data_IF_793779038674
#
_entry.id   IF_793779038674
#
_cell.length_a   1.000
_cell.length_b   1.000
_cell.length_c   1.000
_cell.angle_alpha   90.00
_cell.angle_beta   90.00
_cell.angle_gamma   90.00
#
_symmetry.space_group_name_H-M   'P 1'
#
loop_
_entity.id
_entity.type
_entity.pdbx_description
1 polymer ?
#
# COMPACT_ATOMS: atom_id res chain seq x y z
N UNK A 1 -5.73 9.89 -17.11
CA UNK A 1 -6.49 8.62 -17.17
C UNK A 1 -6.26 7.28 -17.14
N UNK A 2 -6.35 6.65 -16.16
CA UNK A 2 -5.90 5.27 -15.77
C UNK A 2 -6.61 4.34 -17.17
N UNK A 3 -5.65 3.55 -17.89
CA UNK A 3 -5.88 2.61 -18.58
C UNK A 3 -6.66 1.32 -18.09
N UNK A 4 -7.58 1.21 -19.08
CA UNK A 4 -8.60 -0.54 -18.40
C UNK A 4 -7.79 -1.29 -17.89
N UNK A 5 -6.85 -1.23 -18.68
CA UNK A 5 -5.52 -2.64 -18.36
C UNK A 5 -4.84 -2.60 -16.96
N UNK A 6 -5.00 -1.39 -16.50
CA UNK A 6 -4.71 -0.97 -14.79
C UNK A 6 -5.37 -1.13 -14.19
N UNK A 7 -6.36 -1.04 -14.65
CA UNK A 7 -7.88 -0.84 -13.55
C UNK A 7 -8.13 -2.42 -13.02
N UNK A 8 -8.16 -3.64 -14.02
CA UNK A 8 -7.95 -4.78 -14.58
C UNK A 8 -6.79 -5.13 -13.24
N UNK A 9 -5.84 -4.84 -13.44
CA UNK A 9 -4.64 -5.27 -13.05
C UNK A 9 -4.58 -4.70 -11.29
N UNK A 10 -4.95 -3.51 -10.91
CA UNK A 10 -5.53 -3.54 -9.46
C UNK A 10 -6.53 -4.39 -9.07
N UNK A 11 -7.33 -4.43 -9.51
CA UNK A 11 -8.33 -5.58 -8.71
C UNK A 11 -8.50 -7.06 -8.83
N UNK A 12 -7.29 -7.63 -9.70
CA UNK A 12 -6.65 -8.88 -9.44
C UNK A 12 -5.61 -8.64 -8.13
N UNK A 13 -4.66 -7.49 -8.31
CA UNK A 13 -3.99 -7.50 -7.19
C UNK A 13 -4.61 -7.45 -5.87
N UNK A 14 -5.74 -6.63 -5.90
CA UNK A 14 -6.26 -6.48 -5.06
C UNK A 14 -7.69 -7.59 -3.86
N UNK A 15 -7.97 -8.66 -5.17
CA UNK A 15 -8.25 -10.07 -5.18
C UNK A 15 -7.42 -10.77 -4.29
N UNK A 16 -5.93 -11.01 -5.00
CA UNK A 16 -5.11 -11.42 -4.26
C UNK A 16 -4.71 -11.20 -2.84
N UNK A 17 -4.66 -9.81 -2.52
CA UNK A 17 -4.44 -9.18 -1.11
C UNK A 17 -5.31 -9.83 0.08
N UNK A 18 -6.56 -9.79 -0.51
CA UNK A 18 -7.86 -10.04 0.40
C UNK A 18 -7.86 -11.80 0.96
N UNK A 19 -7.36 -12.80 -0.59
CA UNK A 19 -6.92 -14.06 -0.10
C UNK A 19 -5.62 -14.38 0.86
N UNK A 20 -4.68 -13.70 0.82
CA UNK A 20 -3.99 -13.26 1.56
C UNK A 20 -4.13 -13.62 2.68
N UNK A 21 -4.91 -12.34 3.19
CA UNK A 21 -4.95 -12.15 3.86
C UNK A 21 -6.19 -12.88 5.20
N UNK A 22 -6.83 -13.73 4.33
CA UNK A 22 -7.67 -14.51 4.75
C UNK A 22 -6.66 -15.98 4.96
N UNK A 23 -5.76 -16.12 4.18
CA UNK A 23 -4.63 -17.38 4.96
C UNK A 23 -3.66 -16.85 6.11
N UNK A 24 -3.42 -15.78 5.71
CA UNK A 24 -2.61 -15.07 7.32
C UNK A 24 -3.55 -14.97 8.37
N UNK A 25 -4.71 -14.78 8.55
CA UNK A 25 -5.75 -15.25 9.36
C UNK A 25 -5.75 -16.52 10.15
N UNK A 26 -5.87 -17.64 8.85
CA UNK A 26 -6.02 -19.15 8.55
C UNK A 26 -4.68 -19.59 9.67
N UNK A 27 -3.85 -18.86 9.22
CA UNK A 27 -2.24 -19.30 9.60
C UNK A 27 -2.19 -18.55 10.83
N UNK A 28 -2.08 -17.79 11.11
CA UNK A 28 -1.97 -16.97 12.55
C UNK A 28 -3.12 -17.79 13.97
N UNK A 29 -4.44 -17.40 13.22
CA UNK A 29 -5.79 -17.47 14.69
C UNK A 29 -6.36 -19.30 14.12
N UNK A 30 -6.10 -19.52 13.44
CA UNK A 30 -6.83 -20.63 13.26
C UNK A 30 -8.34 -20.18 12.34
N UNK A 31 -8.75 -19.18 12.18
CA UNK A 31 -9.57 -18.04 11.59
C UNK A 31 -10.16 -18.97 10.09
N UNK A 32 -11.45 -19.80 10.16
CA UNK A 32 -11.40 -20.90 8.95
C UNK A 32 -12.25 -19.62 7.89
N UNK A 33 -11.37 -19.76 7.05
CA UNK A 33 -12.19 -19.12 5.91
C UNK A 33 -13.31 -19.42 5.10
N UNK A 34 -14.12 -18.97 4.64
CA UNK A 34 -15.13 -19.63 3.73
C UNK A 34 -14.36 -20.12 2.49
N UNK A 35 -14.98 -21.41 2.02
CA UNK A 35 -16.32 -22.23 2.49
C UNK A 35 -15.86 -23.29 3.86
N UNK A 36 -15.03 -23.34 4.47
CA UNK A 36 -14.71 -24.36 5.40
C UNK A 36 -15.27 -23.89 6.47
N UNK A 37 -16.26 -22.92 6.79
CA UNK A 37 -16.57 -23.22 8.65
C UNK A 37 -16.99 -24.30 9.01
N UNK A 38 -17.60 -25.76 8.16
CA UNK A 38 -18.31 -26.77 8.43
C UNK A 38 -16.76 -27.92 8.88
N UNK A 39 -15.91 -27.66 8.53
CA UNK A 39 -14.74 -28.78 8.14
C UNK A 39 -14.45 -28.71 9.75
N UNK A 40 -13.51 -29.83 10.05
CA UNK A 40 -13.00 -30.27 11.09
C UNK A 40 -11.66 -29.67 11.10
N UNK A 41 -11.16 -29.13 12.17
CA UNK A 41 -9.30 -28.39 12.29
C UNK A 41 -8.65 -29.25 13.22
N UNK A 42 -7.51 -29.58 13.19
CA UNK A 42 -6.40 -30.04 13.68
C UNK A 42 -5.48 -29.20 13.70
N UNK A 43 -4.40 -29.26 14.40
CA UNK A 43 -3.14 -28.32 14.94
C UNK A 43 -2.32 -29.32 14.40
N UNK A 44 -1.11 -29.19 14.09
CA UNK A 44 -0.07 -29.22 13.67
C UNK A 44 1.21 -29.00 13.77
N UNK A 45 2.52 -29.74 13.69
CA UNK A 45 3.88 -28.55 13.41
C UNK A 45 3.95 -28.78 12.02
N UNK A 46 4.61 -27.84 11.41
CA UNK A 46 5.14 -27.81 9.91
C UNK A 46 6.54 -27.25 9.69
N UNK A 47 7.42 -27.53 8.66
CA UNK A 47 8.37 -26.67 8.69
C UNK A 47 8.78 -25.89 7.31
N UNK A 48 9.52 -24.52 7.55
CA UNK A 48 9.47 -23.85 6.19
C UNK A 48 10.98 -23.57 6.31
N UNK A 49 12.01 -23.67 5.15
CA UNK A 49 12.92 -23.60 5.03
C UNK A 49 13.67 -22.36 4.97
N UNK A 50 12.83 -21.48 4.64
CA UNK A 50 13.15 -19.62 5.32
C UNK A 50 12.59 -19.37 6.84
N UNK A 51 12.17 -19.80 7.59
CA UNK A 51 11.62 -19.66 8.88
C UNK A 51 11.65 -20.19 9.36
N UNK A 52 11.88 -21.98 9.62
CA UNK A 52 12.07 -22.97 10.54
C UNK A 52 10.42 -23.67 10.68
N UNK A 53 11.07 -24.31 12.03
CA UNK A 53 8.88 -24.81 12.62
C UNK A 53 7.91 -23.83 12.92
N UNK A 54 7.21 -23.79 12.35
CA UNK A 54 5.80 -23.08 12.61
C UNK A 54 4.62 -23.83 13.00
N UNK A 55 3.49 -23.34 13.64
CA UNK A 55 2.53 -24.15 14.24
C UNK A 55 1.39 -23.98 12.56
N UNK A 56 0.95 -25.21 12.62
CA UNK A 56 -0.12 -25.07 11.39
C UNK A 56 -1.64 -25.55 11.82
N UNK A 57 -2.74 -25.09 10.84
CA UNK A 57 -3.63 -25.43 11.02
C UNK A 57 -4.52 -26.32 9.96
N UNK A 58 -4.91 -27.47 10.01
CA UNK A 58 -5.38 -28.65 9.05
C UNK A 58 -6.44 -28.02 9.06
N UNK A 59 -7.60 -28.10 7.91
CA UNK A 59 -8.63 -28.74 8.09
C UNK A 59 -9.34 -29.56 7.01
N UNK A 60 -10.06 -30.62 7.47
CA UNK A 60 -10.39 -31.64 7.31
C UNK A 60 -11.36 -31.89 6.83
N UNK A 61 -12.14 -32.24 5.43
CA UNK A 61 -13.98 -32.02 5.70
C UNK A 61 -13.66 -33.43 4.22
N UNK A 62 -14.84 -33.97 3.95
CA UNK A 62 -15.51 -35.17 3.38
C UNK A 62 -15.78 -34.67 1.75
N UNK A 63 -15.45 -34.56 0.56
CA UNK A 63 -15.95 -34.13 -0.33
C UNK A 63 -17.29 -35.12 -0.83
N UNK A 64 -18.04 -34.31 -1.82
CA UNK A 64 -19.48 -35.25 -2.62
C UNK A 64 -19.06 -36.62 -2.70
N UNK A 65 -17.71 -36.54 -2.73
CA UNK A 65 -17.82 -38.29 -3.58
C UNK A 65 -17.64 -39.63 -1.83
N UNK A 66 -16.98 -38.24 -0.88
CA UNK A 66 -16.36 -39.42 0.28
C UNK A 66 -15.40 -39.43 0.35
N UNK A 67 -14.30 -38.68 -0.31
CA UNK A 67 -12.96 -38.31 -0.35
C UNK A 67 -12.45 -37.74 1.42
N UNK A 68 -12.11 -38.08 1.97
CA UNK A 68 -11.37 -37.14 2.77
C UNK A 68 -10.57 -36.25 2.32
N UNK A 69 -10.37 -34.60 2.63
CA UNK A 69 -9.21 -33.89 1.78
C UNK A 69 -9.36 -33.10 2.58
N UNK A 70 -8.31 -32.58 2.59
CA UNK A 70 -7.00 -31.92 3.67
C UNK A 70 -6.64 -30.35 3.21
N UNK A 71 -6.45 -29.45 4.18
CA UNK A 71 -6.06 -27.83 3.48
C UNK A 71 -5.14 -27.52 4.87
N UNK A 72 -3.59 -27.49 4.43
CA UNK A 72 -2.84 -27.30 5.76
C UNK A 72 -2.06 -25.66 5.49
N UNK A 73 -2.47 -24.93 6.62
CA UNK A 73 -1.72 -23.42 6.73
C UNK A 73 -0.43 -23.46 6.30
N UNK A 74 -0.08 -22.02 5.19
CA UNK A 74 1.27 -22.34 5.53
C UNK A 74 2.05 -20.91 6.31
N UNK A 75 3.06 -20.80 5.80
CA UNK A 75 3.95 -20.58 6.89
C UNK A 75 3.78 -18.96 7.33
N UNK A 76 3.27 -18.54 9.02
CA UNK A 76 2.87 -17.34 8.26
C UNK A 76 3.42 -15.87 7.70
N UNK A 77 4.91 -16.44 8.54
CA UNK A 77 6.15 -15.41 8.06
C UNK A 77 6.06 -15.12 6.26
N UNK A 78 5.50 -16.20 5.43
CA UNK A 78 6.14 -15.85 4.39
C UNK A 78 4.51 -15.93 3.76
N UNK A 79 3.74 -15.84 4.15
CA UNK A 79 2.24 -14.99 3.58
C UNK A 79 2.42 -13.46 3.85
N UNK A 80 2.76 -13.07 5.08
CA UNK A 80 3.50 -11.49 5.27
C UNK A 80 4.11 -11.33 4.17
N UNK A 81 5.25 -11.49 3.51
CA UNK A 81 6.04 -11.10 3.27
C UNK A 81 5.66 -11.36 1.95
N UNK A 82 4.43 -12.36 1.09
CA UNK A 82 4.00 -11.61 -0.19
C UNK A 82 3.03 -10.85 -0.06
N UNK A 83 2.66 -10.54 1.19
CA UNK A 83 1.81 -9.44 1.36
C UNK A 83 1.93 -8.53 1.36
N UNK A 84 3.30 -8.07 2.17
CA UNK A 84 3.75 -6.62 1.60
C UNK A 84 4.71 -6.45 0.40
N UNK A 85 4.90 -7.35 -0.42
CA UNK A 85 5.08 -7.23 -1.64
C UNK A 85 4.37 -6.77 -2.43
N UNK A 86 3.03 -7.26 -2.63
CA UNK A 86 1.70 -6.93 -3.22
C UNK A 86 1.45 -5.55 -2.58
N UNK A 87 1.31 -5.06 -1.22
CA UNK A 87 1.03 -3.96 -1.22
C UNK A 87 1.69 -2.97 -1.88
N UNK A 88 3.19 -2.89 -1.75
CA UNK A 88 4.29 -2.11 -2.37
C UNK A 88 3.80 -1.89 -4.07
N UNK A 89 3.29 -3.38 -4.71
CA UNK A 89 2.77 -2.96 -6.13
C UNK A 89 1.34 -2.06 -5.94
N UNK A 90 0.93 -2.42 -5.04
CA UNK A 90 -0.73 -1.65 -4.66
C UNK A 90 -0.19 -0.26 -4.97
N UNK A 91 0.75 0.12 -4.28
CA UNK A 91 0.96 1.49 -3.94
C UNK A 91 1.42 2.18 -4.94
N UNK A 92 2.08 1.35 -5.79
CA UNK A 92 2.74 2.54 -6.87
C UNK A 92 1.87 2.61 -7.66
N UNK A 93 1.00 1.32 -8.34
CA UNK A 93 -0.33 2.04 -8.93
C UNK A 93 -1.19 3.08 -8.53
N UNK A 94 -1.23 3.17 -6.98
CA UNK A 94 -2.54 4.34 -6.70
C UNK A 94 -1.65 5.63 -6.90
N UNK A 95 -0.13 5.27 -6.64
CA UNK A 95 0.52 6.70 -6.22
C UNK A 95 0.14 7.33 -7.91
N UNK A 96 0.59 5.91 -9.41
CA UNK A 96 0.48 6.95 -10.50
C UNK A 96 -0.49 7.54 -10.47
N UNK A 97 -1.36 6.68 -10.00
CA UNK A 97 -3.24 7.12 -10.24
C UNK A 97 -3.65 8.62 -9.92
N UNK A 98 -3.09 8.83 -8.25
CA UNK A 98 -3.07 10.58 -7.60
C UNK A 98 -2.40 11.19 -8.65
N UNK A 99 -1.65 10.96 -9.12
CA UNK A 99 -0.37 12.00 -9.86
C UNK A 99 -1.15 12.10 -11.64
N UNK A 100 -1.38 11.02 -11.76
CA UNK A 100 -2.55 11.37 -13.29
C UNK A 100 -3.49 12.49 -12.80
N UNK A 101 -4.44 12.37 -11.78
CA UNK A 101 -5.48 12.81 -11.73
C UNK A 101 -5.33 14.05 -11.07
N UNK A 102 -4.41 14.25 -10.24
CA UNK A 102 -3.79 15.67 -10.18
C UNK A 102 -3.14 16.63 -11.11
N UNK A 103 -3.16 16.17 -12.37
CA UNK A 103 -2.54 17.10 -13.58
C UNK A 103 -1.39 17.35 -13.27
N UNK A 104 -0.47 16.83 -12.71
CA UNK A 104 1.35 16.87 -12.98
C UNK A 104 1.72 16.33 -13.75
N UNK A 105 2.59 16.95 -14.59
CA UNK A 105 3.64 16.61 -15.57
C UNK A 105 4.20 15.66 -15.55
N UNK A 106 4.36 14.54 -16.16
CA UNK A 106 5.32 13.80 -16.02
C UNK A 106 6.46 13.75 -16.02
N UNK A 107 7.15 15.16 -15.92
CA UNK A 107 8.40 15.34 -16.15
C UNK A 107 8.77 15.47 -14.62
N UNK A 108 7.48 15.21 -13.88
CA UNK A 108 7.98 15.22 -11.91
C UNK A 108 7.78 14.12 -11.60
N UNK A 109 7.44 12.98 -12.22
CA UNK A 109 6.62 11.40 -11.37
C UNK A 109 8.41 10.78 -11.34
N UNK A 110 9.63 11.23 -11.28
CA UNK A 110 10.74 10.36 -10.41
C UNK A 110 11.59 11.67 -9.73
N UNK A 111 10.44 12.87 -9.11
CA UNK A 111 11.21 13.93 -8.20
C UNK A 111 10.93 13.25 -6.83
N UNK A 112 12.02 11.99 -6.01
CA UNK A 112 11.03 11.81 -4.49
C UNK A 112 11.89 13.04 -3.08
N UNK A 113 11.74 12.88 -2.37
CA UNK A 113 12.44 13.28 -1.31
C UNK A 113 13.68 13.13 -0.93
N UNK A 114 14.30 11.81 -1.25
CA UNK A 114 15.43 11.34 -1.79
C UNK A 114 16.26 11.75 -2.63
N UNK A 115 15.81 11.69 -3.76
CA UNK A 115 16.13 12.52 -4.80
C UNK A 115 16.29 13.93 -4.95
N UNK A 116 15.87 14.71 -3.90
CA UNK A 116 15.98 16.22 -3.27
C UNK A 116 17.35 16.72 -3.42
N UNK A 117 17.73 17.69 -3.90
CA UNK A 117 19.02 18.56 -3.99
C UNK A 117 19.03 19.51 -3.09
N UNK A 118 19.60 19.46 -1.74
CA UNK A 118 19.62 20.56 -1.00
C UNK A 118 20.91 21.56 -1.37
N UNK A 119 20.38 22.28 -2.36
CA UNK A 119 21.67 23.45 -2.60
C UNK A 119 21.75 24.28 -2.14
N UNK A 120 21.26 24.14 -1.40
CA UNK A 120 21.10 25.75 -0.03
C UNK A 120 20.52 25.55 1.42
N UNK A 121 21.09 26.07 2.55
CA UNK A 121 20.33 25.70 3.57
C UNK A 121 18.83 26.07 3.96
N UNK A 122 18.15 26.63 2.97
CA UNK A 122 16.59 27.16 3.46
C UNK A 122 15.94 25.85 2.19
N UNK A 123 16.65 25.36 1.39
CA UNK A 123 16.38 24.20 0.72
C UNK A 123 15.92 22.87 1.47
N UNK A 124 17.24 23.03 2.40
CA UNK A 124 17.19 21.85 3.61
C UNK A 124 15.96 22.00 4.52
N UNK A 125 15.85 23.02 4.75
CA UNK A 125 14.78 23.46 5.39
C UNK A 125 13.40 23.10 5.11
N UNK A 126 13.25 23.73 3.97
CA UNK A 126 11.49 23.57 3.34
C UNK A 126 11.63 22.02 3.29
N UNK A 127 12.77 21.26 2.78
CA UNK A 127 12.66 19.48 3.05
C UNK A 127 12.25 18.93 4.48
N UNK A 128 12.90 19.75 5.30
CA UNK A 128 12.33 18.66 6.73
C UNK A 128 10.83 19.24 7.02
N UNK A 129 10.57 20.69 6.78
CA UNK A 129 9.81 21.00 6.70
C UNK A 129 8.32 20.02 5.91
N UNK A 130 8.38 19.90 5.01
CA UNK A 130 7.92 18.98 3.59
C UNK A 130 7.41 17.59 4.01
N UNK A 131 8.76 17.24 4.74
CA UNK A 131 8.85 15.71 4.71
C UNK A 131 8.12 15.20 6.44
N UNK A 132 8.50 16.05 7.60
CA UNK A 132 7.15 16.36 8.68
C UNK A 132 6.05 16.23 8.10
N UNK A 133 5.41 17.43 7.47
CA UNK A 133 4.27 17.57 6.67
C UNK A 133 3.75 16.08 6.07
N UNK A 134 3.96 15.42 5.84
CA UNK A 134 3.64 14.02 5.17
C UNK A 134 4.03 13.20 6.10
N UNK A 135 4.91 12.91 6.72
CA UNK A 135 5.04 12.08 7.81
C UNK A 135 3.49 12.12 9.07
N UNK A 136 3.78 13.22 9.23
CA UNK A 136 1.91 13.77 10.38
C UNK A 136 0.79 13.49 9.32
N UNK A 137 0.71 14.05 8.07
CA UNK A 137 -0.69 14.13 7.77
C UNK A 137 -1.95 13.85 8.52
N UNK A 138 -1.82 12.47 8.90
CA UNK A 138 -3.32 12.17 9.73
C UNK A 138 -3.65 13.16 10.86
N UNK A 139 -2.70 13.64 11.42
CA UNK A 139 -2.50 14.64 12.35
C UNK A 139 -2.91 15.97 11.69
N UNK A 140 -2.22 16.45 10.58
CA UNK A 140 -2.49 17.86 9.98
C UNK A 140 -3.70 17.96 9.27
N UNK A 141 -4.57 16.07 8.98
CA UNK A 141 -5.55 16.52 8.12
C UNK A 141 -6.10 16.83 9.36
N UNK A 142 -6.66 16.19 10.54
CA UNK A 142 -7.97 16.05 11.81
C UNK A 142 -7.61 17.57 12.18
N UNK A 143 -6.73 18.29 12.14
CA UNK A 143 -6.58 19.79 13.28
C UNK A 143 -7.08 20.76 11.57
N UNK A 144 -7.04 20.49 10.08
CA UNK A 144 -7.08 21.11 9.52
C UNK A 144 -6.49 22.24 8.96
N UNK A 145 -4.69 21.91 9.27
CA UNK A 145 -3.65 22.69 8.87
C UNK A 145 -3.41 22.56 7.53
N UNK A 146 -2.95 23.49 6.71
CA UNK A 146 -2.22 23.61 5.80
C UNK A 146 -0.87 24.09 5.33
N UNK A 147 -0.33 23.62 4.52
CA UNK A 147 0.67 23.64 3.37
C UNK A 147 0.95 24.92 3.12
N UNK A 148 1.29 25.96 3.00
CA UNK A 148 1.55 26.64 1.74
C UNK A 148 3.48 27.38 1.35
N UNK A 149 3.38 28.00 0.32
CA UNK A 149 5.09 27.49 -0.41
C UNK A 149 4.95 28.65 -0.84
N UNK A 150 5.65 29.95 -0.11
CA UNK A 150 6.17 31.47 -1.44
C UNK A 150 7.35 31.27 -1.44
N UNK A 151 7.35 31.91 -2.88
CA UNK A 151 9.11 32.38 -3.59
C UNK A 151 9.04 32.93 -4.86
N UNK A 152 9.87 32.77 -5.03
CA UNK A 152 9.95 33.46 -6.87
C UNK A 152 9.81 31.93 -8.24
N UNK A 153 9.32 32.11 -9.56
CA UNK A 153 9.22 31.18 -10.03
C UNK A 153 10.78 30.42 -10.37
N UNK A 154 10.81 29.18 -10.47
CA UNK A 154 12.10 28.46 -10.74
C UNK A 154 12.61 28.22 -9.52
N UNK A 155 12.03 28.28 -8.24
CA UNK A 155 12.33 27.55 -6.99
C UNK A 155 12.38 26.20 -6.36
N UNK A 156 11.58 25.72 -7.61
CA UNK A 156 11.33 23.69 -7.11
C UNK A 156 9.86 23.99 -6.41
N UNK A 157 8.99 24.74 -6.10
CA UNK A 157 7.92 24.94 -5.61
C UNK A 157 7.09 23.97 -6.34
N UNK A 158 6.54 23.47 -7.25
CA UNK A 158 6.01 22.76 -7.82
C UNK A 158 6.36 21.35 -8.17
N UNK A 159 7.72 21.11 -7.95
CA UNK A 159 8.53 19.90 -7.48
C UNK A 159 8.13 19.70 -5.70
N UNK A 160 7.35 20.39 -4.58
CA UNK A 160 7.17 20.13 -3.39
C UNK A 160 5.89 19.64 -3.30
N UNK A 161 5.03 20.16 -4.41
CA UNK A 161 3.45 19.53 -4.38
C UNK A 161 2.96 18.31 -4.93
N UNK A 162 4.40 17.72 -5.55
CA UNK A 162 4.70 16.45 -6.30
C UNK A 162 5.12 15.47 -4.91
N UNK A 163 6.22 15.64 -4.25
CA UNK A 163 6.25 14.99 -3.30
C UNK A 163 5.69 14.94 -2.43
N UNK A 164 4.71 15.95 -1.58
CA UNK A 164 3.68 15.56 -1.11
C UNK A 164 2.53 14.70 -1.10
N UNK A 165 2.19 14.49 -2.93
CA UNK A 165 1.03 13.67 -3.34
C UNK A 165 1.48 12.16 -3.21
N UNK A 166 3.16 12.11 -3.08
CA UNK A 166 2.87 10.92 -3.70
C UNK A 166 3.61 9.80 -2.60
N UNK A 167 3.61 10.66 -1.37
CA UNK A 167 4.20 10.14 0.07
C UNK A 167 2.84 9.93 0.59
N UNK A 168 1.28 10.56 0.65
CA UNK A 168 0.27 11.03 1.34
C UNK A 168 -0.77 9.72 0.79
N UNK A 169 -0.69 9.59 -0.35
CA UNK A 169 -1.61 8.88 -1.28
C UNK A 169 -2.96 9.70 -0.92
N UNK A 170 -2.91 11.24 -0.88
CA UNK A 170 -3.99 12.21 -1.35
C UNK A 170 -4.33 12.56 -2.07
N UNK A 171 -5.92 12.75 -2.91
CA UNK A 171 -6.25 13.36 -4.15
C UNK A 171 -6.23 15.46 -3.23
N UNK A 172 -5.20 16.10 -3.93
CA UNK A 172 -5.05 17.46 -4.05
C UNK A 172 -6.37 17.51 -5.27
N UNK A 173 -7.37 18.35 -4.22
CA UNK A 173 -8.39 19.38 -5.96
C UNK A 173 -7.22 20.80 -5.80
N UNK A 174 -6.46 21.07 -6.93
CA UNK A 174 -6.13 22.44 -7.44
C UNK A 174 -7.23 23.47 -7.30
N UNK A 175 -7.38 24.10 -5.94
CA UNK A 175 -8.16 25.20 -5.97
C UNK A 175 -7.54 26.56 -6.60
N UNK A 176 -7.33 26.69 -7.84
CA UNK A 176 -6.79 27.57 -8.75
C UNK A 176 -8.13 27.67 -9.39
N UNK A 177 -9.12 28.57 -9.38
CA UNK A 177 -10.48 29.31 -9.76
C UNK A 177 -9.35 30.75 -9.74
N UNK A 178 -8.50 31.25 -11.01
CA UNK A 178 -8.22 32.25 -10.89
C UNK A 178 -9.42 33.70 -11.29
N UNK A 179 -9.46 34.72 -10.28
CA UNK A 179 -10.74 35.55 -10.90
C UNK A 179 -10.39 36.16 -12.56
N UNK A 180 -11.09 36.03 -13.06
CA UNK A 180 -11.35 36.85 -13.88
C UNK A 180 -13.02 36.90 -14.35
#
# INVERSE_FOLDING_TARGET
>A
MMTFNLREQQKRLQARMDELRAEIAFAQKGEKPWPYRSCLMREGRGYCEKHGEYHTHILVWSDRNGEDREKISCCPDCLIAEANDLTMELSSIKAEELTDNAGIALRFRDCEFDNYLEVNPDAARNLAACRRYAENWPDMLENGTSLVMTGSCGTGKIIWLWLWQNTSSVTIWPVWRSPT
#
